data_IF_049723466489
#
_entry.id   IF_049723466489
#
_cell.length_a   1.000
_cell.length_b   1.000
_cell.length_c   1.000
_cell.angle_alpha   90.00
_cell.angle_beta   90.00
_cell.angle_gamma   90.00
#
_symmetry.space_group_name_H-M   'P 1'
#
loop_
_entity.id
_entity.type
_entity.pdbx_description
1 polymer ?
#
# COMPACT_ATOMS: atom_id res chain seq x y z
N UNK A 1 -9.23 -6.83 -38.77
CA UNK A 1 -10.80 -7.52 -37.15
C UNK A 1 -10.15 -6.49 -35.80
N UNK A 2 -11.50 -5.61 -35.44
CA UNK A 2 -11.32 -4.67 -34.54
C UNK A 2 -11.47 -5.63 -33.63
N UNK A 3 -12.87 -6.43 -33.34
CA UNK A 3 -13.38 -7.11 -32.53
C UNK A 3 -11.96 -7.83 -31.65
N UNK A 4 -11.24 -8.69 -32.38
CA UNK A 4 -10.15 -9.73 -31.61
C UNK A 4 -9.06 -8.50 -30.97
N UNK A 5 -8.76 -7.27 -31.24
CA UNK A 5 -8.18 -6.69 -30.82
C UNK A 5 -8.00 -6.03 -29.26
N UNK A 6 -9.71 -5.63 -29.60
CA UNK A 6 -10.31 -5.40 -28.18
C UNK A 6 -10.64 -6.12 -27.07
N UNK A 7 -10.62 -7.42 -27.41
CA UNK A 7 -10.53 -8.83 -26.67
C UNK A 7 -9.25 -9.23 -25.97
N UNK A 8 -8.17 -8.73 -26.75
CA UNK A 8 -6.54 -9.14 -26.47
C UNK A 8 -6.59 -7.96 -25.14
N UNK A 9 -6.83 -6.92 -25.81
CA UNK A 9 -6.14 -5.42 -24.47
C UNK A 9 -7.20 -6.39 -23.70
N UNK A 10 -8.30 -6.45 -23.44
CA UNK A 10 -9.55 -6.76 -22.17
C UNK A 10 -8.68 -7.95 -21.86
N UNK A 11 -8.31 -9.40 -22.43
CA UNK A 11 -7.53 -10.34 -21.46
C UNK A 11 -6.26 -9.46 -20.82
N UNK A 12 -5.20 -9.17 -21.19
CA UNK A 12 -4.24 -8.68 -20.54
C UNK A 12 -4.50 -7.85 -19.49
N UNK A 13 -5.46 -6.72 -19.76
CA UNK A 13 -5.67 -5.63 -18.79
C UNK A 13 -6.41 -6.84 -17.42
N UNK A 14 -6.98 -8.08 -17.99
CA UNK A 14 -7.27 -8.77 -16.68
C UNK A 14 -6.02 -9.33 -16.13
N UNK A 15 -5.24 -9.78 -16.79
CA UNK A 15 -4.12 -10.37 -15.91
C UNK A 15 -3.19 -9.43 -15.60
N UNK A 16 -3.28 -8.14 -15.75
CA UNK A 16 -2.50 -7.27 -15.14
C UNK A 16 -3.06 -7.18 -13.76
N UNK A 17 -4.24 -6.93 -13.71
CA UNK A 17 -4.83 -7.27 -12.21
C UNK A 17 -4.90 -8.85 -11.51
N UNK A 18 -5.04 -9.85 -12.04
CA UNK A 18 -4.40 -11.13 -11.53
C UNK A 18 -2.70 -11.28 -11.06
N UNK A 19 -2.06 -10.48 -11.97
CA UNK A 19 -0.37 -10.17 -11.10
C UNK A 19 -0.84 -9.30 -9.78
N UNK A 20 -1.26 -8.28 -10.33
CA UNK A 20 -0.99 -7.15 -9.20
C UNK A 20 -1.28 -7.52 -7.71
N UNK A 21 -2.67 -8.93 -7.64
CA UNK A 21 -2.97 -9.35 -6.44
C UNK A 21 -1.93 -10.04 -5.65
N UNK A 22 -1.05 -10.58 -6.29
CA UNK A 22 0.18 -11.22 -5.69
C UNK A 22 1.32 -10.85 -6.00
N UNK A 23 1.27 -9.40 -5.87
CA UNK A 23 3.19 -8.85 -5.55
C UNK A 23 3.23 -8.94 -4.65
N UNK A 24 1.77 -8.65 -3.75
CA UNK A 24 2.16 -8.39 -2.56
C UNK A 24 1.31 -9.54 -1.53
N UNK A 25 1.80 -10.46 -0.95
CA UNK A 25 0.45 -11.35 -0.49
C UNK A 25 0.55 -11.20 1.19
N UNK A 26 -0.92 -10.82 1.82
CA UNK A 26 -0.59 -10.61 3.35
C UNK A 26 -0.45 -12.34 4.03
N UNK A 27 0.12 -12.35 5.38
CA UNK A 27 0.25 -13.15 5.37
C UNK A 27 -0.23 -13.66 7.10
N UNK A 28 0.33 -12.76 7.52
CA UNK A 28 -0.45 -12.58 9.03
C UNK A 28 -0.75 -11.25 9.53
N UNK A 29 -1.96 -10.95 10.44
CA UNK A 29 -1.83 -9.62 10.66
C UNK A 29 -0.70 -8.99 11.73
N UNK A 30 -1.14 -7.50 12.18
CA UNK A 30 0.07 -6.85 13.27
C UNK A 30 -1.04 -6.69 14.41
N UNK A 31 -0.43 -6.58 15.38
CA UNK A 31 -1.08 -6.06 16.64
C UNK A 31 -1.15 -4.36 16.28
N UNK A 32 -1.91 -3.87 16.69
CA UNK A 32 -2.22 -2.25 16.19
C UNK A 32 -2.92 -1.32 17.22
N UNK A 33 -1.70 -0.63 18.12
CA UNK A 33 -2.59 0.21 19.23
C UNK A 33 -2.41 1.54 18.66
N UNK A 34 -3.49 2.54 18.27
CA UNK A 34 -3.26 4.34 18.20
C UNK A 34 -3.55 4.66 19.49
N UNK A 35 -2.84 5.86 19.51
CA UNK A 35 -3.00 6.57 20.92
C UNK A 35 -3.58 8.21 19.65
N UNK A 36 -4.43 8.03 19.69
CA UNK A 36 -5.48 9.14 18.76
C UNK A 36 -5.66 10.83 19.77
N UNK A 37 -5.40 11.67 19.12
CA UNK A 37 -5.02 13.02 19.55
C UNK A 37 -6.06 14.21 18.20
N UNK A 38 -6.55 15.27 18.91
CA UNK A 38 -7.28 16.34 18.11
C UNK A 38 -6.55 17.18 17.61
N UNK A 39 -4.99 17.15 17.74
CA UNK A 39 -4.14 18.07 17.17
C UNK A 39 -2.47 17.21 17.05
N UNK A 40 -1.71 17.43 16.49
CA UNK A 40 -0.37 17.01 15.83
C UNK A 40 0.62 16.92 17.30
N UNK A 41 1.12 15.81 17.56
CA UNK A 41 2.22 15.79 18.99
C UNK A 41 3.43 15.05 18.68
N UNK A 42 4.29 15.97 18.79
CA UNK A 42 5.31 14.74 18.26
C UNK A 42 6.20 13.77 18.90
N UNK A 43 7.46 13.03 18.22
CA UNK A 43 7.33 11.60 18.81
C UNK A 43 7.79 11.44 20.17
N UNK A 44 8.19 12.44 20.80
CA UNK A 44 8.25 12.36 22.56
C UNK A 44 7.20 12.16 23.29
N UNK A 45 5.76 12.41 22.98
CA UNK A 45 5.17 12.64 23.48
C UNK A 45 3.44 11.59 22.57
N UNK A 46 3.85 10.82 21.68
CA UNK A 46 3.38 9.78 21.01
C UNK A 46 2.39 8.62 21.49
N UNK A 47 2.35 9.35 23.23
CA UNK A 47 1.36 7.76 23.71
C UNK A 47 0.76 8.70 24.44
N UNK A 48 0.60 9.88 24.64
CA UNK A 48 -0.58 10.78 25.39
C UNK A 48 -1.48 10.81 24.79
N UNK A 49 -2.00 10.37 23.75
CA UNK A 49 -3.07 10.27 23.51
C UNK A 49 -4.14 9.69 23.88
N UNK A 50 -5.59 9.10 23.24
CA UNK A 50 -6.20 8.84 23.97
C UNK A 50 -5.91 7.51 22.99
N UNK A 51 -5.77 6.02 24.20
CA UNK A 51 -5.06 5.13 23.68
C UNK A 51 -6.21 3.52 23.07
N UNK A 52 -6.10 3.14 21.81
CA UNK A 52 -7.01 2.08 21.21
C UNK A 52 -6.26 1.05 20.59
N UNK A 53 -6.90 -0.20 20.58
CA UNK A 53 -6.30 -1.19 20.45
C UNK A 53 -7.10 -1.49 19.16
N UNK A 54 -6.87 -1.44 18.35
CA UNK A 54 -7.48 -1.90 16.54
C UNK A 54 -7.59 -2.62 16.16
N UNK A 55 -8.34 -3.29 15.08
CA UNK A 55 -8.37 -4.35 14.16
C UNK A 55 -8.50 -3.89 12.97
N UNK A 56 -8.23 -4.32 11.69
CA UNK A 56 -9.60 -4.41 10.80
C UNK A 56 -10.65 -3.94 10.37
N UNK A 57 -11.02 -2.64 10.38
CA UNK A 57 -12.39 -2.27 10.26
C UNK A 57 -12.91 -1.45 11.74
N UNK A 58 -12.07 -1.05 12.39
CA UNK A 58 -12.27 -0.58 13.34
C UNK A 58 -12.01 0.86 12.84
N UNK A 59 -13.13 1.66 13.27
CA UNK A 59 -12.33 3.65 13.31
C UNK A 59 -11.83 4.06 14.53
N UNK A 60 -10.21 4.83 14.47
CA UNK A 60 -9.62 5.49 15.04
C UNK A 60 -9.74 7.14 15.19
N UNK A 61 -10.51 7.43 14.16
CA UNK A 61 -10.85 9.08 14.29
C UNK A 61 -12.22 9.35 14.10
N UNK A 62 -12.77 10.33 14.83
CA UNK A 62 -14.28 10.56 14.31
C UNK A 62 -14.07 12.45 13.50
N UNK A 63 -13.40 12.40 13.32
CA UNK A 63 -13.36 14.13 12.34
C UNK A 63 -12.26 13.81 11.55
N UNK A 64 -12.07 14.69 9.84
CA UNK A 64 -11.15 14.69 9.39
C UNK A 64 -9.65 15.22 9.94
N UNK A 65 -9.84 15.91 10.86
CA UNK A 65 -8.36 16.62 11.28
C UNK A 65 -8.09 15.72 12.62
N UNK A 66 -8.37 14.63 12.95
CA UNK A 66 -7.52 13.85 13.52
C UNK A 66 -6.77 13.41 13.59
N UNK A 67 -5.49 13.29 14.62
CA UNK A 67 -4.62 12.79 14.11
C UNK A 67 -3.99 11.69 15.33
N UNK A 68 -3.03 10.63 15.24
CA UNK A 68 -2.95 9.62 15.83
C UNK A 68 -1.46 8.59 15.90
N UNK A 69 -0.64 8.22 16.46
CA UNK A 69 0.36 7.78 16.65
C UNK A 69 -0.28 6.51 16.46
N UNK A 70 0.10 5.63 15.28
CA UNK A 70 0.20 3.60 15.06
C UNK A 70 1.34 3.56 15.82
N UNK A 71 1.02 2.33 16.90
CA UNK A 71 2.24 1.53 17.36
C UNK A 71 1.81 -0.11 16.23
N UNK A 72 2.69 -0.67 15.55
CA UNK A 72 2.71 -1.79 14.95
C UNK A 72 3.47 -2.42 15.30
N UNK A 73 2.89 -3.75 16.01
CA UNK A 73 4.01 -4.68 16.47
C UNK A 73 3.36 -6.40 15.83
N UNK A 74 4.15 -7.02 16.69
CA UNK A 74 4.27 -8.69 15.98
C UNK A 74 5.85 -9.02 15.32
N UNK A 75 5.54 -9.94 14.96
CA UNK A 75 6.87 -11.14 15.05
C UNK A 75 6.66 -11.69 13.32
N UNK A 76 7.60 -11.56 12.41
CA UNK A 76 7.73 -11.61 11.24
C UNK A 76 7.57 -14.10 11.15
N UNK A 77 6.51 -13.49 10.36
CA UNK A 77 6.49 -15.24 9.91
C UNK A 77 7.11 -16.26 9.62
N UNK A 78 6.96 -17.72 9.47
CA UNK A 78 7.97 -18.34 9.14
C UNK A 78 7.95 -18.67 7.63
N UNK A 79 6.87 -18.34 6.98
CA UNK A 79 6.62 -18.16 5.62
C UNK A 79 6.81 -17.10 5.15
N UNK A 80 7.57 -16.03 5.95
CA UNK A 80 8.23 -14.88 5.34
C UNK A 80 9.97 -15.13 5.14
N UNK A 81 10.36 -16.75 5.95
CA UNK A 81 12.16 -16.85 5.96
C UNK A 81 12.56 -16.39 5.00
N UNK A 82 13.47 -15.80 4.32
CA UNK A 82 14.32 -15.93 3.38
C UNK A 82 13.73 -15.15 2.28
N UNK A 83 12.76 -14.34 2.74
CA UNK A 83 11.58 -13.65 1.34
C UNK A 83 11.35 -12.22 1.67
N UNK A 84 11.33 -11.16 0.60
CA UNK A 84 11.22 -9.77 1.27
C UNK A 84 10.04 -9.66 1.53
N UNK A 85 9.98 -8.84 2.55
CA UNK A 85 8.85 -9.02 4.80
C UNK A 85 9.07 -7.56 3.95
N UNK A 86 7.11 -7.30 4.08
CA UNK A 86 6.88 -6.21 3.81
C UNK A 86 5.85 -5.67 4.91
N UNK A 87 5.50 -4.53 5.39
CA UNK A 87 4.17 -4.77 6.39
C UNK A 87 2.99 -3.51 5.35
N UNK A 88 2.12 -3.83 5.36
CA UNK A 88 0.73 -3.83 4.54
C UNK A 88 -0.13 -2.82 5.21
N UNK A 89 0.22 -1.91 5.60
CA UNK A 89 -0.79 -0.62 6.03
C UNK A 89 -1.62 0.59 5.22
N UNK A 90 -2.70 0.44 5.33
CA UNK A 90 -4.15 1.43 5.38
C UNK A 90 -4.78 1.64 6.72
N UNK A 91 -4.65 3.31 7.19
CA UNK A 91 -5.14 3.36 8.38
C UNK A 91 -6.47 4.30 7.52
N UNK A 92 -6.98 4.59 6.47
CA UNK A 92 -8.03 5.60 5.20
C UNK A 92 -7.27 6.67 5.60
N UNK A 93 -6.05 7.02 6.45
CA UNK A 93 -5.57 8.46 6.25
C UNK A 93 -3.70 8.66 5.51
N UNK A 94 -3.59 9.61 6.29
CA UNK A 94 -2.16 9.83 5.47
C UNK A 94 -1.20 9.26 6.78
N UNK A 95 0.04 8.97 6.60
CA UNK A 95 0.80 8.45 7.48
C UNK A 95 2.62 8.86 6.70
N UNK A 96 2.93 8.84 7.91
CA UNK A 96 4.44 8.69 8.45
C UNK A 96 5.51 8.07 8.86
N UNK A 97 5.98 6.99 8.96
CA UNK A 97 6.73 5.92 9.27
C UNK A 97 8.04 6.51 9.71
N UNK A 98 8.10 6.27 11.10
CA UNK A 98 9.76 7.13 11.74
C UNK A 98 9.95 6.10 12.52
N UNK A 99 11.67 6.24 12.26
CA UNK A 99 12.45 5.23 12.98
C UNK A 99 12.26 5.33 14.71
N UNK A 100 13.32 4.54 15.22
CA UNK A 100 13.33 4.82 16.82
C UNK A 100 14.29 5.90 17.58
N UNK A 101 14.18 6.99 16.77
CA UNK A 101 14.72 7.99 17.33
C UNK A 101 13.21 9.29 16.51
N UNK A 102 12.31 8.75 15.56
CA UNK A 102 11.37 9.56 15.68
C UNK A 102 11.83 10.33 14.15
N UNK A 103 12.94 9.89 13.66
CA UNK A 103 13.05 10.41 12.11
C UNK A 103 12.52 9.89 10.89
N UNK A 104 12.24 10.66 9.90
CA UNK A 104 10.86 10.02 9.05
C UNK A 104 11.61 9.18 7.95
N UNK A 105 10.82 8.17 7.85
CA UNK A 105 11.79 6.87 6.88
C UNK A 105 10.64 7.25 5.66
N UNK A 106 9.35 6.79 6.16
CA UNK A 106 8.63 6.35 4.69
C UNK A 106 7.08 7.37 4.87
N UNK A 107 6.86 8.04 3.48
CA UNK A 107 5.06 8.23 3.83
C UNK A 107 4.63 7.13 2.95
N UNK A 108 3.18 7.04 4.00
CA UNK A 108 2.24 6.06 3.47
C UNK A 108 0.91 7.00 3.44
N UNK A 109 0.07 6.53 2.12
CA UNK A 109 -0.79 7.11 1.57
C UNK A 109 -2.75 6.17 1.10
N UNK A 110 -3.59 6.01 1.52
CA UNK A 110 -4.78 5.50 1.41
C UNK A 110 -4.74 6.03 0.13
N UNK A 111 -4.74 6.95 -0.56
CA UNK A 111 -5.46 7.39 -1.71
C UNK A 111 -4.43 6.61 -3.23
N UNK A 112 -5.20 6.55 -3.74
CA UNK A 112 -4.96 6.43 -5.55
C UNK A 112 -5.42 7.84 -6.18
N UNK A 113 -4.13 7.97 -7.22
CA UNK A 113 -4.29 9.46 -8.03
C UNK A 113 -5.61 9.39 -8.69
N UNK A 114 -6.03 10.39 -8.71
CA UNK A 114 -7.26 10.26 -9.64
C UNK A 114 -7.01 10.85 -11.39
N UNK A 115 -5.56 10.88 -11.75
CA UNK A 115 -4.72 11.45 -12.62
C UNK A 115 -4.43 10.09 -13.52
N UNK A 116 -4.65 8.84 -12.91
CA UNK A 116 -4.27 7.75 -13.65
C UNK A 116 -2.98 7.67 -13.54
N UNK A 117 -2.16 8.37 -13.18
CA UNK A 117 -0.47 8.15 -12.35
C UNK A 117 -1.21 7.25 -11.37
N UNK A 118 -1.33 5.66 -10.80
CA UNK A 118 -1.22 5.04 -9.85
C UNK A 118 -0.18 5.73 -9.00
N UNK A 119 -0.13 6.74 -8.25
CA UNK A 119 0.46 7.18 -7.37
C UNK A 119 -0.27 6.87 -6.21
N UNK A 120 0.09 5.52 -5.52
CA UNK A 120 -0.06 4.48 -4.66
C UNK A 120 -0.54 3.57 -5.12
N UNK A 121 -0.32 2.92 -6.00
CA UNK A 121 -0.54 1.29 -6.52
C UNK A 121 0.70 0.97 -7.25
N UNK A 122 1.10 -0.03 -6.70
CA UNK A 122 0.74 -0.96 -5.38
C UNK A 122 1.75 -0.75 -4.24
N UNK A 123 2.15 0.86 -4.02
CA UNK A 123 3.44 1.11 -3.26
C UNK A 123 2.97 2.19 -2.45
N UNK A 124 2.02 2.46 -2.39
CA UNK A 124 1.60 3.49 -0.98
C UNK A 124 1.24 3.63 0.22
N UNK A 125 0.76 1.96 0.17
CA UNK A 125 0.49 1.15 1.91
C UNK A 125 1.07 0.26 2.08
N UNK A 126 2.69 0.31 1.52
CA UNK A 126 3.83 -0.77 1.67
C UNK A 126 4.84 -0.19 1.85
N UNK A 127 5.06 -0.86 3.10
CA UNK A 127 6.33 -0.54 4.17
C UNK A 127 7.48 -1.77 3.63
N UNK A 128 8.45 -1.45 3.03
CA UNK A 128 9.57 -2.82 2.79
C UNK A 128 10.14 -2.56 4.38
N UNK A 129 9.99 -3.80 5.16
CA UNK A 129 10.39 -4.38 6.12
C UNK A 129 12.11 -4.77 6.29
N UNK A 130 12.17 -5.79 5.70
CA UNK A 130 13.36 -6.89 5.39
C UNK A 130 13.20 -7.56 4.01
N UNK A 131 14.72 -6.78 3.43
CA UNK A 131 14.85 -7.77 1.94
C UNK A 131 14.89 -9.28 2.38
N UNK A 132 15.21 -9.60 3.12
CA UNK A 132 15.46 -11.11 3.32
C UNK A 132 14.20 -11.55 4.65
N UNK A 133 13.48 -11.71 4.76
CA UNK A 133 12.66 -11.96 6.43
C UNK A 133 13.50 -12.90 7.40
N UNK A 134 13.68 -12.88 8.79
CA UNK A 134 14.14 -13.38 9.07
C UNK A 134 12.72 -13.68 10.25
N UNK A 135 12.53 -15.29 10.51
CA UNK A 135 11.49 -15.23 11.13
C UNK A 135 11.22 -15.41 12.78
N UNK A 136 10.58 -14.88 13.36
CA UNK A 136 10.51 -14.54 14.67
C UNK A 136 11.46 -13.35 15.38
N UNK A 137 11.62 -12.70 14.45
CA UNK A 137 12.16 -11.64 14.23
C UNK A 137 10.95 -10.14 14.81
N UNK A 138 11.16 -9.71 15.70
CA UNK A 138 10.24 -8.37 16.23
C UNK A 138 9.99 -7.49 15.29
N UNK A 139 8.56 -7.19 15.25
CA UNK A 139 8.38 -6.01 14.17
C UNK A 139 7.70 -4.98 15.65
N UNK A 140 8.45 -3.27 15.25
CA UNK A 140 8.09 -2.91 16.25
C UNK A 140 7.99 -1.63 15.20
N UNK A 141 7.38 -1.09 15.29
CA UNK A 141 6.95 0.15 14.01
C UNK A 141 6.29 1.03 14.75
N UNK A 142 7.04 2.39 14.38
CA UNK A 142 5.77 3.71 14.66
C UNK A 142 5.48 4.53 13.87
N UNK A 143 4.12 5.19 13.00
CA UNK A 143 3.61 5.48 12.66
C UNK A 143 2.90 6.89 12.74
N UNK A 144 3.20 8.56 12.73
CA UNK A 144 2.41 9.06 12.59
C UNK A 144 1.06 9.33 11.94
N UNK A 145 -0.11 9.62 11.76
CA UNK A 145 -0.89 9.66 11.11
C UNK A 145 -2.19 10.85 11.37
N UNK A 146 -2.64 10.95 10.20
CA UNK A 146 -3.91 11.95 10.09
C UNK A 146 -5.11 11.45 9.36
N UNK A 147 -6.22 11.77 9.84
CA UNK A 147 -7.50 11.01 9.18
C UNK A 147 -7.65 11.30 7.82
N UNK A 148 -6.94 12.67 7.83
CA UNK A 148 -7.62 13.48 5.94
C UNK A 148 -6.34 12.47 5.35
N UNK A 149 -6.98 11.96 3.64
CA UNK A 149 -6.60 11.90 2.31
C UNK A 149 -5.61 12.88 2.25
N UNK A 150 -5.03 13.03 1.20
CA UNK A 150 -3.97 13.95 0.77
C UNK A 150 -4.74 15.29 0.30
N UNK A 151 -5.92 14.87 -0.36
CA UNK A 151 -7.03 15.90 -0.35
C UNK A 151 -7.40 16.89 0.53
N UNK A 152 -7.33 16.33 1.86
CA UNK A 152 -7.96 16.81 3.00
C UNK A 152 -9.23 16.40 3.25
N UNK A 153 -9.69 14.70 2.70
CA UNK A 153 -10.80 14.22 2.80
C UNK A 153 -10.90 13.02 3.61
N UNK A 154 -11.82 12.32 4.50
CA UNK A 154 -11.88 12.05 5.92
C UNK A 154 -12.34 10.14 4.31
N UNK A 155 -11.20 9.15 4.17
CA UNK A 155 -12.13 8.31 3.88
C UNK A 155 -12.67 6.79 4.38
N UNK A 156 -13.39 6.49 4.06
CA UNK A 156 -13.62 4.79 4.53
C UNK A 156 -14.08 4.74 5.77
N UNK A 157 -14.92 6.21 6.34
CA UNK A 157 -15.32 6.67 7.61
C UNK A 157 -14.14 6.42 8.89
N UNK A 158 -12.94 6.96 8.44
CA UNK A 158 -11.85 6.76 9.06
C UNK A 158 -11.30 5.40 9.48
N UNK A 159 -11.74 4.13 8.91
CA UNK A 159 -11.51 2.95 9.21
C UNK A 159 -9.98 2.53 8.66
N UNK A 160 -9.66 1.56 9.64
CA UNK A 160 -8.41 1.12 9.35
C UNK A 160 -9.06 -0.34 7.91
N UNK A 161 -8.16 -0.52 7.11
CA UNK A 161 -8.52 -1.31 5.84
C UNK A 161 -7.62 -2.47 5.90
N UNK A 162 -6.33 -2.27 6.13
CA UNK A 162 -5.01 -2.80 6.13
C UNK A 162 -3.90 -3.01 7.45
N UNK A 163 -3.13 -3.98 8.06
CA UNK A 163 -2.67 -3.76 8.89
C UNK A 163 -1.94 -5.70 8.88
N UNK A 164 -1.16 -5.59 8.11
CA UNK A 164 -0.15 -7.13 7.73
C UNK A 164 1.05 -7.25 7.66
N UNK A 165 2.00 -8.15 7.77
CA UNK A 165 2.57 -8.46 7.65
C UNK A 165 2.53 -9.59 6.22
N UNK A 166 3.46 -9.26 5.42
CA UNK A 166 3.35 -10.06 4.07
C UNK A 166 4.70 -10.10 3.01
N UNK A 167 4.75 -10.71 1.99
CA UNK A 167 6.00 -11.09 1.51
C UNK A 167 5.22 -10.55 -0.06
N UNK A 168 6.91 -9.49 -0.31
CA UNK A 168 7.17 -8.84 -1.52
C UNK A 168 7.14 -9.79 -2.68
N UNK A 169 6.60 -10.39 -3.83
CA UNK A 169 7.11 -10.83 -5.06
C UNK A 169 7.78 -9.77 -5.71
N UNK A 170 9.23 -9.20 -6.00
CA UNK A 170 9.85 -8.16 -6.87
C UNK A 170 10.04 -8.67 -8.23
N UNK A 171 9.72 -10.41 -8.32
CA UNK A 171 9.52 -10.58 -9.59
C UNK A 171 8.22 -10.04 -10.47
N UNK A 172 6.99 -10.42 -9.86
CA UNK A 172 6.11 -10.07 -10.36
C UNK A 172 5.34 -8.35 -9.59
N UNK A 173 5.90 -7.76 -9.14
CA UNK A 173 5.95 -6.50 -9.25
C UNK A 173 7.10 -5.98 -10.52
N UNK A 174 8.15 -5.91 -10.43
CA UNK A 174 8.53 -5.80 -12.34
C UNK A 174 8.07 -6.10 -13.36
N UNK A 175 7.38 -7.49 -13.59
CA UNK A 175 6.36 -7.82 -14.64
C UNK A 175 5.24 -7.03 -14.82
N UNK A 176 4.40 -6.88 -13.24
CA UNK A 176 3.34 -5.39 -13.39
C UNK A 176 3.87 -4.08 -13.78
N UNK A 177 4.87 -3.66 -13.48
CA UNK A 177 5.06 -2.11 -14.18
C UNK A 177 5.70 -2.69 -15.66
N UNK A 178 6.18 -3.60 -15.94
CA UNK A 178 6.54 -3.22 -17.84
C UNK A 178 5.09 -3.83 -18.48
N UNK A 179 4.09 -4.49 -17.90
CA UNK A 179 2.85 -5.04 -18.54
C UNK A 179 1.72 -3.31 -18.24
N UNK A 180 1.78 -2.98 -17.06
CA UNK A 180 1.23 -1.29 -17.30
C UNK A 180 1.42 -0.15 -18.22
N UNK A 181 3.15 -0.19 -18.35
CA UNK A 181 3.76 0.87 -19.03
C UNK A 181 3.55 0.54 -20.67
N UNK A 182 3.33 -0.97 -20.95
CA UNK A 182 3.28 -1.45 -22.45
C UNK A 182 1.41 -1.04 -22.30
N UNK A 183 0.68 -1.49 -21.69
CA UNK A 183 -0.82 -1.75 -21.55
C UNK A 183 -1.03 -0.06 -22.45
N UNK A 184 -0.76 1.16 -21.32
CA UNK A 184 -1.13 2.74 -21.19
C UNK A 184 -0.66 2.84 -22.52
N UNK A 185 0.81 2.66 -22.98
CA UNK A 185 1.25 2.86 -24.61
C UNK A 185 0.09 2.18 -25.60
N UNK A 186 -0.30 1.35 -25.44
CA UNK A 186 -1.08 1.08 -26.12
C UNK A 186 -2.54 1.67 -26.52
N UNK A 187 -2.97 2.19 -25.48
CA UNK A 187 -4.14 2.74 -25.42
C UNK A 187 -3.94 4.83 -25.52
N UNK A 188 -2.91 5.22 -25.93
CA UNK A 188 -2.45 6.41 -26.14
C UNK A 188 -2.39 5.86 -27.52
N UNK A 189 -1.83 4.75 -28.49
CA UNK A 189 -1.50 4.67 -29.53
C UNK A 189 -2.35 4.88 -30.63
N UNK A 190 -2.45 4.77 -32.08
CA UNK A 190 -3.15 4.59 -33.16
C UNK A 190 -3.33 3.00 -33.70
N UNK A 191 -4.37 3.01 -32.90
CA UNK A 191 -4.90 0.97 -33.20
C UNK A 191 -4.61 0.39 -34.91
N UNK A 192 -4.18 1.36 -35.77
CA UNK A 192 -3.65 1.01 -37.32
C UNK A 192 -2.52 0.85 -37.50
N UNK A 193 -1.71 1.17 -36.60
CA UNK A 193 -0.32 1.07 -36.67
C UNK A 193 0.35 0.02 -36.52
N UNK A 194 1.60 -0.22 -37.44
CA UNK A 194 2.55 -1.41 -37.61
C UNK A 194 2.86 -1.53 -36.15
N UNK A 195 3.17 -0.46 -34.98
CA UNK A 195 3.52 -0.58 -33.48
C UNK A 195 2.47 -1.13 -32.63
N UNK A 196 1.56 -0.61 -33.11
CA UNK A 196 0.77 -1.10 -32.02
C UNK A 196 0.42 -2.39 -32.22
N UNK A 197 0.19 -2.94 -33.24
CA UNK A 197 -0.08 -4.31 -33.24
C UNK A 197 1.26 -5.72 -32.96
N UNK A 198 2.29 -4.96 -33.33
CA UNK A 198 3.67 -5.62 -32.31
C UNK A 198 3.70 -5.67 -31.41
N UNK A 199 3.21 -4.43 -30.48
CA UNK A 199 3.16 -4.25 -29.08
C UNK A 199 2.12 -5.35 -28.56
N UNK A 200 0.84 -5.19 -28.96
CA UNK A 200 -0.79 -6.16 -28.68
C UNK A 200 0.30 -7.53 -28.51
N UNK A 201 0.38 -8.04 -30.02
CA UNK A 201 1.18 -9.62 -29.83
C UNK A 201 2.13 -9.81 -29.27
N UNK A 202 3.12 -8.82 -28.39
CA UNK A 202 4.58 -8.87 -27.39
C UNK A 202 3.65 -8.96 -26.02
N UNK A 203 2.53 -8.61 -25.65
CA UNK A 203 2.06 -8.94 -24.13
C UNK A 203 1.31 -10.21 -24.43
#
# INVERSE_FOLDING_TARGET
>A
MPYLKDRYLRTVTQMVEKIRAQVFVPVSPLTMTCYATTEPVDFAHRTEGREMHLHEGDSWGENVFDCGWFHFEGTVPQECQGKPTVLLIDVSGEGLIVDAQGEPVQGITCVDSQYDFSLGKPGKWVYPFQDAGVAGSKIDVWMDGAQNDLFGVMRNEGRVQLAQVGVWNKRLYTLLYDMIVLVDYLKCSDPKSARYNQMLFAL
#
